data_IF_761716739177
#
_entry.id   IF_761716739177
#
_cell.length_a   1.000
_cell.length_b   1.000
_cell.length_c   1.000
_cell.angle_alpha   90.00
_cell.angle_beta   90.00
_cell.angle_gamma   90.00
#
_symmetry.space_group_name_H-M   'P 1'
#
loop_
_entity.id
_entity.type
_entity.pdbx_description
1 polymer ?
#
# COMPACT_ATOMS: atom_id res chain seq x y z
N UNK A 1 -51.26 -55.06 4.65
CA UNK A 1 -52.66 -54.72 4.82
C UNK A 1 -52.66 -52.90 4.67
N UNK A 2 -54.26 -52.61 3.82
CA UNK A 2 -53.17 -51.81 2.34
C UNK A 2 -53.88 -50.52 2.16
N UNK A 3 -53.58 -50.12 1.04
CA UNK A 3 -54.33 -48.97 -0.15
C UNK A 3 -55.25 -48.20 0.57
N UNK A 4 -55.82 -47.35 -0.30
CA UNK A 4 -56.16 -46.45 -1.51
C UNK A 4 -56.25 -44.81 -1.34
N UNK A 5 -55.92 -43.97 -2.14
CA UNK A 5 -55.86 -43.68 -4.01
C UNK A 5 -57.25 -43.47 -4.22
N UNK A 6 -58.05 -42.05 -4.40
CA UNK A 6 -58.34 -41.44 -5.77
C UNK A 6 -59.03 -39.93 -5.59
N UNK A 7 -58.82 -39.16 -6.11
CA UNK A 7 -58.75 -38.59 -7.64
C UNK A 7 -60.36 -38.29 -7.18
N UNK A 8 -61.36 -37.24 -7.88
CA UNK A 8 -60.51 -35.85 -8.43
C UNK A 8 -61.94 -35.17 -8.78
N UNK A 9 -61.63 -34.09 -9.86
CA UNK A 9 -62.52 -33.03 -10.38
C UNK A 9 -63.37 -32.12 -9.73
N UNK A 10 -63.93 -31.29 -10.61
CA UNK A 10 -63.69 -30.17 -11.37
C UNK A 10 -64.82 -29.29 -11.28
N UNK A 11 -64.81 -27.98 -11.60
CA UNK A 11 -63.90 -27.90 -12.82
C UNK A 11 -64.21 -25.79 -12.86
N UNK A 12 -64.47 -25.03 -13.40
CA UNK A 12 -63.76 -24.60 -14.51
C UNK A 12 -64.07 -23.55 -15.89
N UNK A 13 -63.65 -22.61 -16.18
CA UNK A 13 -64.09 -22.03 -17.41
C UNK A 13 -62.71 -20.80 -17.25
N UNK A 14 -61.63 -20.87 -18.13
CA UNK A 14 -61.51 -20.21 -19.60
C UNK A 14 -61.58 -18.91 -20.02
N UNK A 15 -60.57 -18.16 -20.55
CA UNK A 15 -60.74 -18.56 -22.08
C UNK A 15 -59.13 -18.21 -22.25
N UNK A 16 -58.75 -18.24 -23.70
CA UNK A 16 -57.21 -18.68 -23.99
C UNK A 16 -56.97 -17.42 -25.04
N UNK A 17 -55.63 -17.41 -25.12
CA UNK A 17 -54.59 -17.70 -26.20
C UNK A 17 -54.75 -17.08 -27.72
N UNK A 18 -53.35 -16.13 -28.09
CA UNK A 18 -52.67 -16.51 -29.12
C UNK A 18 -52.04 -15.20 -29.67
N UNK A 19 -50.86 -14.34 -29.93
CA UNK A 19 -49.63 -15.14 -30.84
C UNK A 19 -49.59 -14.57 -31.81
N UNK A 20 -49.16 -13.49 -33.00
CA UNK A 20 -48.13 -13.84 -33.17
C UNK A 20 -47.43 -12.54 -34.35
N UNK A 21 -45.84 -12.83 -34.82
CA UNK A 21 -44.97 -12.08 -35.43
C UNK A 21 -46.30 -11.02 -36.47
N UNK A 22 -45.48 -9.99 -37.07
CA UNK A 22 -44.27 -9.37 -38.03
C UNK A 22 -43.55 -8.45 -38.01
N UNK A 23 -42.71 -8.10 -38.97
CA UNK A 23 -42.03 -6.95 -39.51
C UNK A 23 -42.72 -6.08 -40.55
N UNK A 24 -41.48 -5.36 -40.41
CA UNK A 24 -42.08 -4.85 -41.67
C UNK A 24 -40.41 -3.46 -42.38
N UNK A 25 -39.80 -3.88 -43.36
CA UNK A 25 -38.95 -2.99 -44.12
C UNK A 25 -39.79 -2.12 -44.71
N UNK A 26 -39.20 -1.12 -45.12
CA UNK A 26 -39.03 0.33 -46.58
C UNK A 26 -40.21 0.45 -46.82
N UNK A 27 -40.30 1.94 -47.19
CA UNK A 27 -40.45 2.57 -48.44
C UNK A 27 -39.86 4.02 -48.32
N UNK A 28 -39.76 4.41 -49.50
CA UNK A 28 -38.89 5.03 -50.60
C UNK A 28 -39.57 6.52 -50.73
N UNK A 29 -39.26 7.48 -51.10
CA UNK A 29 -39.65 8.59 -52.22
C UNK A 29 -38.72 9.60 -52.56
N UNK A 30 -38.37 9.57 -53.43
CA UNK A 30 -37.30 10.48 -53.98
C UNK A 30 -37.63 11.99 -54.79
N UNK A 31 -37.03 12.65 -54.82
CA UNK A 31 -36.82 13.77 -55.15
C UNK A 31 -35.01 13.82 -55.84
N UNK A 32 -35.18 13.94 -57.14
CA UNK A 32 -34.06 14.82 -57.41
C UNK A 32 -33.89 16.20 -57.21
N UNK A 33 -32.80 16.66 -58.01
CA UNK A 33 -32.39 17.91 -58.50
C UNK A 33 -31.18 18.61 -57.82
N UNK A 34 -29.56 18.60 -59.28
CA UNK A 34 -28.96 19.38 -59.13
C UNK A 34 -28.01 20.24 -58.77
N UNK A 35 -26.53 20.31 -58.87
CA UNK A 35 -26.10 21.61 -58.91
C UNK A 35 -25.46 22.50 -58.43
N UNK A 36 -24.07 22.47 -57.74
CA UNK A 36 -22.76 23.55 -58.26
C UNK A 36 -22.80 24.13 -56.99
N UNK A 37 -21.41 23.84 -56.94
CA UNK A 37 -20.40 24.58 -55.71
C UNK A 37 -20.59 25.84 -56.64
N UNK A 38 -20.38 27.47 -56.19
CA UNK A 38 -19.29 28.36 -56.11
C UNK A 38 -18.52 28.79 -55.02
N UNK A 39 -17.29 28.94 -54.58
CA UNK A 39 -16.49 30.07 -54.32
C UNK A 39 -16.19 30.14 -52.91
N UNK A 40 -14.50 30.10 -52.10
CA UNK A 40 -14.23 30.90 -51.84
C UNK A 40 -14.48 32.20 -51.86
N UNK A 41 -14.58 32.75 -51.08
CA UNK A 41 -13.85 34.32 -50.14
C UNK A 41 -12.49 34.40 -49.72
N UNK A 42 -11.73 34.77 -50.39
CA UNK A 42 -11.09 35.50 -49.37
C UNK A 42 -11.28 36.86 -49.41
N UNK A 43 -10.94 36.61 -47.64
CA UNK A 43 -10.71 37.99 -47.00
C UNK A 43 -9.29 38.15 -46.54
N UNK A 44 -8.53 39.11 -47.41
CA UNK A 44 -7.27 39.91 -46.67
C UNK A 44 -7.45 40.06 -45.51
N UNK A 45 -6.30 39.78 -44.76
CA UNK A 45 -5.74 40.67 -43.26
C UNK A 45 -5.81 41.65 -42.86
N UNK A 46 -6.44 41.38 -41.65
CA UNK A 46 -5.63 42.78 -40.72
C UNK A 46 -5.16 41.93 -39.35
N UNK A 47 -3.54 41.86 -39.33
CA UNK A 47 -2.95 41.31 -38.61
C UNK A 47 -2.84 42.07 -37.18
N UNK A 48 -3.36 41.95 -36.11
CA UNK A 48 -3.34 43.12 -34.89
C UNK A 48 -1.87 43.22 -34.92
N UNK A 49 -1.85 44.52 -34.37
CA UNK A 49 -0.44 44.97 -34.24
C UNK A 49 0.24 44.68 -33.29
N UNK A 50 0.87 43.91 -32.73
CA UNK A 50 1.29 43.48 -31.63
C UNK A 50 1.80 44.73 -30.55
N UNK A 51 1.19 44.91 -29.32
CA UNK A 51 1.85 45.84 -28.33
C UNK A 51 2.91 45.53 -27.73
N UNK A 52 3.69 46.27 -27.02
CA UNK A 52 4.80 45.46 -26.33
C UNK A 52 4.29 44.85 -25.06
N UNK A 53 2.62 45.26 -24.33
CA UNK A 53 1.78 44.83 -23.66
C UNK A 53 1.64 43.09 -23.77
N UNK A 54 1.18 42.91 -25.02
CA UNK A 54 1.07 41.79 -25.89
C UNK A 54 2.48 40.86 -26.11
N UNK A 55 3.03 41.34 -26.12
CA UNK A 55 4.76 40.46 -26.00
C UNK A 55 4.92 39.82 -24.55
N UNK A 56 4.94 41.17 -23.52
CA UNK A 56 4.82 40.70 -22.39
C UNK A 56 3.61 39.58 -21.99
N UNK A 57 2.88 39.45 -22.18
CA UNK A 57 1.49 38.55 -21.88
C UNK A 57 1.89 37.53 -22.65
N UNK A 58 2.35 37.37 -23.72
CA UNK A 58 2.59 36.17 -24.64
C UNK A 58 4.13 35.54 -23.55
N UNK A 59 5.13 36.36 -23.36
CA UNK A 59 6.17 35.82 -22.35
C UNK A 59 5.50 35.18 -21.32
N UNK A 60 5.10 35.97 -20.52
CA UNK A 60 4.49 35.38 -19.44
C UNK A 60 3.64 33.71 -18.99
N UNK A 61 2.48 34.01 -20.72
CA UNK A 61 1.86 32.73 -20.68
C UNK A 61 3.44 31.50 -21.41
N UNK A 62 4.46 31.94 -21.78
CA UNK A 62 5.47 31.00 -21.85
C UNK A 62 5.62 30.82 -21.05
N UNK A 63 6.51 31.35 -19.88
CA UNK A 63 6.82 31.19 -18.67
C UNK A 63 6.25 29.98 -17.85
N UNK A 64 4.59 30.66 -17.84
CA UNK A 64 3.77 29.42 -17.22
C UNK A 64 3.67 28.17 -18.05
N UNK A 65 3.66 27.98 -19.04
CA UNK A 65 3.74 26.90 -19.75
C UNK A 65 4.90 26.13 -19.60
N UNK A 66 6.12 26.88 -19.54
CA UNK A 66 7.47 26.13 -19.11
C UNK A 66 7.29 25.25 -17.56
N UNK A 67 6.93 26.28 -16.59
CA UNK A 67 6.60 26.36 -15.88
C UNK A 67 5.80 24.97 -15.05
N UNK A 68 4.72 24.79 -15.90
CA UNK A 68 3.90 23.69 -16.01
C UNK A 68 4.49 22.58 -16.37
N UNK A 69 5.11 22.58 -17.65
CA UNK A 69 6.20 21.70 -18.26
C UNK A 69 6.95 20.91 -17.39
N UNK A 70 7.89 21.61 -16.79
CA UNK A 70 8.89 21.22 -15.81
C UNK A 70 7.97 20.54 -14.40
N UNK A 71 7.08 21.53 -14.40
CA UNK A 71 6.35 20.43 -12.96
C UNK A 71 5.41 18.89 -13.47
N UNK A 72 5.05 19.14 -14.58
CA UNK A 72 4.38 17.78 -15.06
C UNK A 72 5.68 16.79 -15.49
N UNK A 73 7.10 17.14 -16.20
CA UNK A 73 7.98 16.26 -16.21
C UNK A 73 8.91 15.52 -14.51
N UNK A 74 8.71 16.53 -13.40
CA UNK A 74 9.02 17.10 -12.61
C UNK A 74 7.63 15.42 -11.58
N UNK A 75 6.46 15.75 -11.59
CA UNK A 75 5.21 14.88 -11.63
C UNK A 75 5.80 13.43 -12.07
N UNK A 76 5.98 13.51 -13.80
CA UNK A 76 6.16 12.42 -14.07
C UNK A 76 7.13 11.34 -13.51
N UNK A 77 8.47 12.14 -13.23
CA UNK A 77 9.39 11.50 -12.48
C UNK A 77 9.14 10.77 -11.11
N UNK A 78 8.72 11.37 -10.19
CA UNK A 78 7.41 11.26 -9.21
C UNK A 78 6.78 9.91 -9.20
N UNK A 79 6.31 10.08 -10.78
CA UNK A 79 5.30 8.82 -10.58
C UNK A 79 6.00 7.14 -11.66
N UNK A 80 7.47 7.58 -11.55
CA UNK A 80 8.53 6.82 -12.29
C UNK A 80 8.90 5.56 -11.48
N UNK A 81 8.59 6.02 -10.10
CA UNK A 81 9.12 4.81 -9.05
C UNK A 81 7.65 4.05 -8.15
N UNK A 82 6.54 4.94 -8.08
CA UNK A 82 5.79 4.05 -7.90
C UNK A 82 4.87 3.31 -9.13
N UNK A 83 4.26 2.51 -8.90
CA UNK A 83 3.46 2.24 -10.25
C UNK A 83 1.93 2.33 -10.58
N UNK A 84 2.15 2.95 -11.73
CA UNK A 84 0.24 3.52 -11.79
C UNK A 84 -0.62 2.36 -12.02
N UNK A 85 -1.55 2.30 -11.70
CA UNK A 85 -2.69 1.65 -11.72
C UNK A 85 -3.66 1.67 -13.31
N UNK A 86 -3.00 1.08 -14.16
CA UNK A 86 -3.61 0.83 -15.11
C UNK A 86 -4.45 0.48 -15.03
N UNK A 87 -6.14 1.52 -16.36
CA UNK A 87 -7.22 1.18 -16.01
C UNK A 87 -7.64 0.40 -17.39
N UNK A 88 -6.82 -1.11 -17.27
CA UNK A 88 -7.32 -2.16 -18.25
C UNK A 88 -7.72 -3.15 -17.27
N UNK A 89 -9.29 -3.51 -17.64
CA UNK A 89 -9.91 -4.97 -16.81
C UNK A 89 -10.16 -5.28 -15.58
N UNK A 90 -10.66 -4.72 -14.68
CA UNK A 90 -11.50 -5.09 -13.21
C UNK A 90 -12.88 -6.13 -14.19
N UNK A 91 -12.31 -7.09 -14.64
CA UNK A 91 -13.33 -8.10 -14.84
C UNK A 91 -13.33 -9.58 -13.80
N UNK A 92 -13.65 -9.32 -12.91
CA UNK A 92 -13.74 -10.48 -11.50
C UNK A 92 -14.82 -10.56 -10.97
N UNK A 93 -15.89 -10.56 -11.55
CA UNK A 93 -16.77 -10.54 -11.25
C UNK A 93 -17.22 -12.29 -10.45
N UNK A 94 -17.44 -11.76 -8.98
CA UNK A 94 -18.66 -12.66 -8.12
C UNK A 94 -19.43 -13.95 -9.48
N UNK A 95 -19.22 -14.59 -9.52
CA UNK A 95 -20.69 -16.14 -10.22
C UNK A 95 -20.38 -16.78 -9.24
N UNK A 96 -21.03 -17.31 -8.36
CA UNK A 96 -21.37 -18.81 -7.72
C UNK A 96 -22.38 -19.08 -8.74
N UNK A 97 -21.67 -20.29 -9.57
CA UNK A 97 -22.94 -21.03 -9.96
C UNK A 97 -21.94 -22.47 -10.81
N UNK A 98 -22.44 -23.58 -10.28
CA UNK A 98 -22.10 -24.48 -10.04
C UNK A 98 -22.76 -25.40 -11.64
N UNK A 99 -21.77 -26.46 -12.66
CA UNK A 99 -22.36 -27.29 -13.07
C UNK A 99 -21.32 -27.26 -14.40
N UNK A 100 -20.73 -28.64 -14.93
CA UNK A 100 -19.65 -29.45 -15.52
C UNK A 100 -19.45 -29.14 -16.54
N UNK A 101 -18.24 -29.18 -17.27
CA UNK A 101 -17.50 -29.52 -18.55
C UNK A 101 -17.67 -28.52 -19.66
N UNK A 102 -16.08 -27.95 -19.80
CA UNK A 102 -15.68 -28.22 -21.16
C UNK A 102 -14.51 -27.45 -21.24
N UNK A 103 -13.54 -28.49 -21.58
CA UNK A 103 -11.73 -28.17 -21.70
C UNK A 103 -11.44 -27.37 -22.52
N UNK A 104 -11.42 -25.95 -22.33
CA UNK A 104 -10.11 -24.65 -23.08
C UNK A 104 -10.31 -23.65 -22.26
N UNK A 105 -9.05 -23.02 -22.32
CA UNK A 105 -8.68 -21.47 -22.03
C UNK A 105 -8.45 -21.18 -20.57
N UNK A 106 -7.52 -20.64 -20.43
CA UNK A 106 -6.68 -19.93 -19.56
C UNK A 106 -5.78 -19.64 -18.44
N UNK A 107 -4.77 -19.45 -18.06
CA UNK A 107 -3.87 -19.53 -16.99
C UNK A 107 -4.79 -19.26 -15.68
N UNK A 108 -4.80 -20.77 -15.17
CA UNK A 108 -5.34 -21.03 -13.89
C UNK A 108 -4.91 -19.99 -12.76
N UNK A 109 -5.06 -19.13 -11.41
CA UNK A 109 -4.32 -18.81 -10.62
C UNK A 109 -4.12 -20.25 -9.84
N UNK A 110 -2.58 -20.04 -9.10
CA UNK A 110 -2.44 -21.32 -8.52
C UNK A 110 -3.21 -20.65 -7.03
N UNK A 111 -3.44 -22.25 -6.22
CA UNK A 111 -4.28 -21.63 -5.32
C UNK A 111 -3.44 -21.88 -4.17
N UNK A 112 -3.48 -21.24 -3.17
CA UNK A 112 -2.65 -21.30 -1.53
C UNK A 112 -2.88 -22.79 -1.06
N UNK A 113 -3.59 -23.57 -1.44
CA UNK A 113 -4.02 -24.80 -1.00
C UNK A 113 -2.82 -25.98 -1.90
N UNK A 114 -2.48 -25.82 -3.10
CA UNK A 114 -1.62 -26.01 -3.74
C UNK A 114 -0.08 -26.18 -3.58
N UNK A 115 0.56 -27.06 -3.01
CA UNK A 115 2.03 -27.34 -2.89
C UNK A 115 2.68 -26.63 -3.92
N UNK A 116 2.58 -26.27 -4.98
CA UNK A 116 3.02 -25.61 -5.94
C UNK A 116 3.26 -24.40 -6.05
N UNK A 117 2.17 -23.75 -5.20
CA UNK A 117 2.64 -22.22 -4.58
C UNK A 117 4.07 -21.85 -4.31
N UNK A 118 4.27 -23.23 -3.64
CA UNK A 118 5.61 -22.56 -2.69
C UNK A 118 6.70 -22.23 -3.77
N UNK A 119 6.52 -23.23 -5.33
CA UNK A 119 7.52 -23.25 -6.17
C UNK A 119 7.43 -21.79 -6.77
N UNK A 120 6.26 -21.35 -6.83
CA UNK A 120 5.61 -20.07 -7.52
C UNK A 120 6.35 -18.91 -6.76
N UNK A 121 6.29 -18.62 -5.53
CA UNK A 121 7.13 -18.06 -4.10
C UNK A 121 8.74 -18.46 -4.52
N UNK A 122 9.52 -19.27 -4.83
CA UNK A 122 11.09 -19.94 -4.87
C UNK A 122 11.14 -19.10 -6.07
N UNK A 123 10.45 -18.95 -7.08
CA UNK A 123 10.79 -18.06 -8.41
C UNK A 123 11.24 -16.79 -8.17
N UNK A 124 10.53 -16.26 -7.41
CA UNK A 124 10.03 -14.80 -6.66
C UNK A 124 11.39 -14.91 -5.82
N UNK A 125 12.31 -16.00 -5.31
CA UNK A 125 12.99 -15.99 -4.06
C UNK A 125 12.41 -15.81 -2.65
N UNK A 126 11.30 -15.93 -2.94
CA UNK A 126 10.18 -16.57 -1.31
C UNK A 126 10.81 -18.20 -0.75
N UNK A 127 11.34 -18.49 0.41
CA UNK A 127 11.49 -19.85 0.46
C UNK A 127 10.51 -19.62 2.17
N UNK A 128 9.33 -20.61 2.28
CA UNK A 128 8.67 -20.83 3.39
C UNK A 128 10.00 -21.37 4.62
N UNK A 129 10.98 -21.54 4.20
CA UNK A 129 11.89 -22.60 5.15
C UNK A 129 13.12 -21.66 5.68
N UNK A 130 13.80 -22.26 6.69
CA UNK A 130 14.86 -21.57 7.40
C UNK A 130 16.46 -21.56 5.63
N UNK A 131 16.88 -20.64 5.89
CA UNK A 131 18.49 -20.82 4.90
C UNK A 131 19.57 -21.11 5.68
N UNK A 132 20.53 -21.86 4.91
CA UNK A 132 21.80 -22.45 5.50
C UNK A 132 22.39 -21.48 6.87
N UNK A 133 22.54 -20.25 6.48
CA UNK A 133 22.93 -19.22 6.74
C UNK A 133 22.18 -19.02 8.45
N UNK A 134 21.19 -18.68 8.01
CA UNK A 134 19.81 -18.38 8.83
C UNK A 134 20.10 -17.02 9.48
N UNK A 135 19.63 -16.74 10.35
CA UNK A 135 19.96 -15.38 11.29
C UNK A 135 20.76 -14.91 11.61
N UNK A 136 21.24 -14.00 11.97
CA UNK A 136 22.58 -13.12 12.52
C UNK A 136 22.06 -13.50 13.77
N UNK A 137 23.46 -13.63 14.65
CA UNK A 137 23.67 -13.69 16.07
C UNK A 137 22.46 -12.91 16.95
N UNK A 138 22.37 -11.52 16.66
CA UNK A 138 21.69 -10.88 17.37
C UNK A 138 20.07 -10.93 16.93
N UNK A 139 19.91 -11.67 15.92
CA UNK A 139 18.25 -11.78 15.62
C UNK A 139 18.22 -12.91 16.37
N UNK A 140 18.80 -13.99 16.43
CA UNK A 140 18.76 -15.03 17.16
C UNK A 140 18.56 -14.87 18.87
N UNK A 141 19.29 -13.66 19.28
CA UNK A 141 19.75 -13.25 20.66
C UNK A 141 18.10 -12.31 21.24
N UNK A 142 17.63 -11.87 19.81
CA UNK A 142 16.60 -11.57 20.12
C UNK A 142 14.89 -12.37 20.21
N UNK A 143 14.98 -13.45 19.47
CA UNK A 143 14.20 -14.52 19.13
C UNK A 143 14.14 -15.04 20.82
N UNK A 144 15.36 -14.92 21.37
CA UNK A 144 14.77 -15.99 22.07
C UNK A 144 14.72 -14.77 23.71
N UNK A 145 14.79 -13.40 23.27
CA UNK A 145 14.27 -12.63 24.56
C UNK A 145 12.80 -12.14 24.36
N UNK A 146 12.02 -12.53 22.83
CA UNK A 146 10.94 -12.53 23.18
C UNK A 146 10.18 -13.55 23.51
N UNK A 147 10.89 -14.70 23.34
CA UNK A 147 9.92 -16.03 24.22
C UNK A 147 10.27 -15.90 25.39
N UNK A 148 11.27 -15.79 25.84
CA UNK A 148 11.87 -15.83 27.69
C UNK A 148 10.34 -14.50 28.62
N UNK A 149 10.28 -13.61 27.79
CA UNK A 149 9.42 -12.45 28.08
C UNK A 149 8.25 -12.82 28.39
N UNK A 150 7.89 -12.18 30.04
CA UNK A 150 6.31 -12.67 30.54
C UNK A 150 5.53 -11.14 30.60
N UNK A 151 5.07 -10.70 29.62
CA UNK A 151 4.20 -9.88 29.96
C UNK A 151 3.13 -10.68 30.77
N UNK A 152 2.31 -9.39 31.73
CA UNK A 152 0.99 -9.62 32.38
C UNK A 152 -0.16 -10.15 31.18
N UNK A 153 -0.83 -11.01 31.41
CA UNK A 153 -1.61 -11.84 30.79
C UNK A 153 -3.48 -10.26 30.88
N UNK A 154 -4.02 -9.79 30.24
CA UNK A 154 -5.27 -8.81 30.44
C UNK A 154 -6.25 -10.11 31.12
N UNK A 155 -7.06 -9.66 32.07
CA UNK A 155 -8.12 -10.22 33.20
C UNK A 155 -9.17 -10.71 32.22
N UNK A 156 -9.28 -12.07 31.15
CA UNK A 156 -10.12 -11.96 30.42
C UNK A 156 -10.58 -13.75 30.68
N UNK A 157 -12.30 -13.69 30.41
CA UNK A 157 -12.45 -15.18 30.69
C UNK A 157 -11.89 -16.33 29.68
N UNK A 158 -10.82 -15.59 28.39
CA UNK A 158 -10.64 -16.60 28.18
C UNK A 158 -8.88 -16.94 28.52
N UNK A 159 -8.39 -16.14 29.40
CA UNK A 159 -7.34 -16.32 30.00
C UNK A 159 -7.54 -17.35 31.58
N UNK A 160 -8.48 -16.81 32.15
CA UNK A 160 -9.33 -17.28 33.16
C UNK A 160 -10.02 -19.19 32.88
N UNK A 161 -11.12 -19.33 33.85
CA UNK A 161 -11.94 -20.35 34.01
C UNK A 161 -12.89 -20.59 32.95
N UNK A 162 -12.85 -20.02 31.69
CA UNK A 162 -13.79 -20.20 30.43
C UNK A 162 -13.37 -20.41 29.76
N UNK A 163 -11.72 -20.60 29.49
CA UNK A 163 -10.94 -21.05 28.36
C UNK A 163 -11.43 -22.39 27.79
N UNK A 164 -11.77 -23.26 28.18
CA UNK A 164 -12.14 -25.09 28.04
C UNK A 164 -13.89 -24.48 27.12
N UNK A 165 -14.99 -23.89 27.97
CA UNK A 165 -15.82 -23.19 27.19
C UNK A 165 -15.59 -22.37 25.76
N UNK A 166 -15.00 -21.86 25.92
CA UNK A 166 -14.65 -20.56 24.92
C UNK A 166 -14.07 -22.01 23.52
N UNK A 167 -13.10 -22.87 23.84
CA UNK A 167 -12.24 -23.57 22.64
C UNK A 167 -13.51 -24.66 22.17
N UNK A 168 -14.48 -25.16 23.14
CA UNK A 168 -15.09 -26.16 22.77
C UNK A 168 -16.39 -25.24 22.19
N UNK A 169 -16.71 -24.20 22.37
CA UNK A 169 -18.16 -23.37 21.24
C UNK A 169 -17.60 -23.10 20.12
N UNK A 170 -15.87 -22.75 20.27
CA UNK A 170 -15.17 -22.32 18.71
C UNK A 170 -14.97 -23.47 17.92
N UNK A 171 -14.62 -24.65 18.53
CA UNK A 171 -14.63 -25.96 17.70
C UNK A 171 -15.41 -25.65 16.68
N UNK A 172 -15.06 -26.69 15.16
CA UNK A 172 -16.08 -26.59 14.41
C UNK A 172 -16.95 -25.67 13.87
N UNK A 173 -16.54 -24.26 14.21
CA UNK A 173 -17.19 -22.98 13.67
C UNK A 173 -16.21 -22.71 12.23
N UNK A 174 -16.59 -21.38 11.64
CA UNK A 174 -16.16 -20.86 10.46
C UNK A 174 -15.04 -19.98 11.17
N UNK A 175 -14.27 -19.48 9.95
CA UNK A 175 -13.15 -18.57 10.39
C UNK A 175 -13.43 -17.02 11.00
N UNK A 176 -14.38 -16.80 10.56
CA UNK A 176 -15.19 -15.65 11.17
C UNK A 176 -15.56 -15.65 13.00
N UNK A 177 -15.82 -16.61 13.03
CA UNK A 177 -16.35 -17.24 14.66
C UNK A 177 -14.50 -17.20 15.25
N UNK A 178 -13.63 -17.91 14.54
CA UNK A 178 -12.41 -18.09 15.10
C UNK A 178 -11.33 -16.68 15.28
N UNK A 179 -11.82 -16.09 13.99
CA UNK A 179 -11.45 -15.12 14.04
C UNK A 179 -11.52 -13.71 15.58
N UNK A 180 -12.96 -13.59 15.51
CA UNK A 180 -13.96 -12.58 16.58
C UNK A 180 -13.55 -13.51 18.18
N UNK A 181 -13.45 -14.55 18.45
CA UNK A 181 -13.32 -15.18 19.46
C UNK A 181 -12.25 -15.73 19.96
N UNK A 182 -10.99 -15.83 19.20
CA UNK A 182 -9.85 -16.55 19.61
C UNK A 182 -8.70 -16.06 19.44
N UNK A 183 -8.82 -15.18 18.42
CA UNK A 183 -7.65 -14.20 17.50
C UNK A 183 -7.20 -12.83 18.31
N UNK A 184 -8.04 -12.30 19.14
CA UNK A 184 -7.40 -11.63 20.01
C UNK A 184 -6.84 -11.61 21.06
N UNK A 185 -7.24 -12.52 21.49
CA UNK A 185 -6.31 -13.41 22.79
C UNK A 185 -5.03 -14.46 21.92
N UNK A 186 -4.45 -14.34 20.88
CA UNK A 186 -3.60 -15.10 19.71
C UNK A 186 -2.80 -13.98 19.71
N UNK A 187 -3.20 -12.48 18.93
CA UNK A 187 -2.45 -11.59 17.99
C UNK A 187 -3.22 -10.35 18.86
N UNK A 188 -3.12 -9.61 19.83
CA UNK A 188 -3.68 -9.10 20.30
C UNK A 188 -3.60 -7.56 19.74
N UNK A 189 -4.63 -6.75 19.86
CA UNK A 189 -5.19 -5.47 18.94
C UNK A 189 -3.67 -4.34 19.09
N UNK A 190 -2.88 -4.09 18.44
CA UNK A 190 -2.21 -3.05 17.93
C UNK A 190 -1.96 -1.81 17.93
N UNK A 191 -3.41 -1.60 17.86
CA UNK A 191 -4.38 -0.18 18.37
C UNK A 191 -4.66 0.08 19.54
N UNK A 192 -4.94 -1.10 20.45
CA UNK A 192 -5.49 -0.57 21.94
C UNK A 192 -4.26 -0.88 22.43
N UNK A 193 -3.25 -1.58 22.12
CA UNK A 193 -1.64 -1.38 22.50
C UNK A 193 -1.39 0.00 22.53
N UNK A 194 -1.39 0.88 21.34
CA UNK A 194 -0.68 2.23 21.03
C UNK A 194 -1.79 3.31 21.60
N UNK A 195 -2.80 3.04 22.38
CA UNK A 195 -3.84 3.69 22.94
C UNK A 195 -2.84 3.68 24.42
N UNK A 196 -2.61 3.00 24.90
CA UNK A 196 -1.68 2.63 25.89
C UNK A 196 -0.41 2.85 25.84
N UNK A 197 0.05 3.24 24.98
CA UNK A 197 1.31 3.49 24.89
C UNK A 197 2.21 4.37 23.96
N UNK A 198 2.03 5.62 23.96
CA UNK A 198 2.02 6.68 23.13
C UNK A 198 3.20 6.94 22.25
N UNK A 199 4.17 6.00 22.59
CA UNK A 199 5.17 6.03 21.27
C UNK A 199 5.00 5.07 20.23
N UNK A 200 3.78 4.70 20.58
CA UNK A 200 3.55 3.10 19.32
C UNK A 200 2.88 3.68 18.40
N UNK A 201 3.85 3.83 16.75
CA UNK A 201 2.73 4.43 15.86
C UNK A 201 2.52 3.48 14.83
N UNK A 202 1.56 2.29 15.51
CA UNK A 202 0.96 1.57 14.73
C UNK A 202 -0.48 1.49 14.33
N UNK A 203 -0.87 0.78 13.32
CA UNK A 203 -1.87 0.69 12.30
C UNK A 203 -2.77 -0.81 12.11
N UNK A 204 -3.69 -1.11 12.35
CA UNK A 204 -3.67 -2.52 12.30
C UNK A 204 -5.20 -2.73 11.46
N UNK A 205 -5.18 -3.49 10.22
CA UNK A 205 -6.21 -4.20 9.32
C UNK A 205 -6.56 -5.27 9.63
N UNK A 206 -8.52 -5.38 9.69
CA UNK A 206 -8.85 -6.56 9.81
C UNK A 206 -9.45 -6.72 8.15
N UNK A 207 -9.10 -7.84 7.59
CA UNK A 207 -9.21 -8.57 6.15
C UNK A 207 -9.65 -7.36 5.20
N UNK A 208 -8.46 -6.68 5.17
CA UNK A 208 -8.22 -5.76 4.16
C UNK A 208 -7.49 -6.12 2.70
N UNK A 209 -8.02 -5.74 1.84
CA UNK A 209 -6.89 -5.78 0.61
C UNK A 209 -6.16 -4.93 0.22
N UNK A 210 -4.91 -5.26 0.78
CA UNK A 210 -3.04 -4.46 0.18
C UNK A 210 -3.38 -3.76 -1.00
N UNK A 211 -3.82 -3.16 -1.03
CA UNK A 211 -4.97 -2.18 -2.76
C UNK A 211 -3.72 -1.74 -2.64
N UNK A 212 -2.73 -0.86 -2.01
CA UNK A 212 -1.30 -0.06 -2.87
C UNK A 212 0.03 -1.04 -2.71
N UNK A 213 -0.19 -2.34 -2.30
CA UNK A 213 0.85 -2.96 -2.18
C UNK A 213 1.37 -3.22 -4.03
N UNK A 214 2.45 -3.01 -4.05
CA UNK A 214 3.54 -3.50 -4.96
C UNK A 214 3.87 -5.05 -4.89
N UNK A 215 2.68 -5.53 -6.28
CA UNK A 215 2.32 -7.51 -6.17
C UNK A 215 4.00 -8.23 -7.25
N UNK A 216 4.03 -9.12 -6.46
CA UNK A 216 4.74 -10.09 -6.99
C UNK A 216 4.30 -10.21 -8.94
N UNK A 217 5.33 -10.46 -9.43
CA UNK A 217 4.63 -11.05 -11.11
C UNK A 217 4.22 -12.02 -11.23
N UNK A 218 3.08 -12.27 -12.26
CA UNK A 218 2.38 -13.74 -11.77
C UNK A 218 1.44 -14.48 -10.69
N UNK A 219 1.95 -13.59 -9.76
CA UNK A 219 0.74 -13.73 -8.40
C UNK A 219 -0.65 -12.38 -8.73
N UNK A 220 -1.75 -13.33 -9.17
CA UNK A 220 -3.04 -12.35 -9.32
C UNK A 220 -3.90 -12.16 -8.16
N UNK A 221 -3.71 -12.86 -7.01
CA UNK A 221 -4.36 -12.80 -5.72
C UNK A 221 -3.86 -11.61 -5.19
N UNK A 222 -3.91 -10.27 -4.63
CA UNK A 222 -3.56 -9.68 -3.50
C UNK A 222 -3.64 -10.07 -2.47
N UNK A 223 -2.37 -10.13 -1.70
CA UNK A 223 -2.49 -10.31 -0.22
C UNK A 223 -3.93 -9.40 1.03
N UNK A 224 -4.75 -10.16 1.21
CA UNK A 224 -5.37 -9.75 1.86
C UNK A 224 -5.51 -10.74 3.60
N UNK A 225 -5.25 -10.16 4.16
CA UNK A 225 -4.61 -10.50 5.56
C UNK A 225 -5.39 -10.99 6.74
N UNK A 226 -6.40 -11.64 7.25
CA UNK A 226 -7.29 -11.45 8.00
C UNK A 226 -6.81 -10.46 9.34
N UNK A 227 -5.48 -10.31 9.64
CA UNK A 227 -5.30 -9.36 10.23
C UNK A 227 -3.78 -9.07 10.12
N UNK A 228 -3.79 -7.70 9.90
CA UNK A 228 -2.21 -7.10 9.28
C UNK A 228 -1.51 -5.90 10.29
N UNK A 229 -0.48 -6.14 10.96
CA UNK A 229 -0.16 -4.49 11.66
C UNK A 229 1.59 -3.65 10.23
N UNK A 230 1.38 -2.84 10.71
CA UNK A 230 2.06 -1.62 9.86
C UNK A 230 1.86 -0.55 10.73
N UNK A 231 3.10 0.67 10.17
CA UNK A 231 2.91 1.76 10.75
C UNK A 231 2.04 2.59 10.25
N UNK A 232 1.48 3.61 11.01
CA UNK A 232 0.57 4.78 10.36
C UNK A 232 1.64 5.54 9.81
N UNK A 233 0.88 6.82 9.59
CA UNK A 233 1.24 7.49 8.33
C UNK A 233 2.27 8.80 9.63
N UNK A 234 1.63 8.95 10.69
CA UNK A 234 2.42 9.85 11.89
C UNK A 234 3.51 8.88 12.12
N UNK A 235 4.04 7.83 12.31
CA UNK A 235 5.27 7.17 12.10
C UNK A 235 6.08 7.81 11.88
N UNK A 236 5.94 8.94 10.77
CA UNK A 236 7.06 9.90 9.97
C UNK A 236 6.82 11.30 10.11
N UNK A 237 7.97 12.18 10.51
CA UNK A 237 8.12 13.10 10.17
C UNK A 237 7.59 14.12 9.04
N UNK A 238 7.31 14.98 8.93
CA UNK A 238 6.83 15.54 7.51
C UNK A 238 7.89 15.34 6.46
N UNK A 239 9.31 15.59 6.90
CA UNK A 239 10.47 15.61 5.98
C UNK A 239 10.65 14.64 5.66
N UNK A 240 10.52 13.30 6.12
CA UNK A 240 10.44 11.90 5.90
C UNK A 240 9.27 11.39 4.95
N UNK A 241 8.35 11.80 5.03
CA UNK A 241 7.23 11.76 4.18
C UNK A 241 7.62 12.44 3.17
N UNK A 242 7.69 13.30 2.73
CA UNK A 242 8.06 14.20 1.64
C UNK A 242 9.44 13.50 0.57
N UNK A 243 10.19 12.74 1.48
CA UNK A 243 11.52 11.95 1.22
C UNK A 243 10.39 10.73 0.47
N UNK A 244 9.71 10.24 1.21
CA UNK A 244 8.86 8.97 0.71
C UNK A 244 8.30 9.22 -0.53
N UNK A 245 7.36 10.41 -0.98
CA UNK A 245 6.45 10.48 -1.70
C UNK A 245 6.62 10.06 -3.39
N UNK A 246 8.04 10.21 -3.85
CA UNK A 246 8.02 9.68 -4.94
C UNK A 246 8.09 8.19 -5.10
N UNK A 247 8.23 7.13 -4.25
CA UNK A 247 8.13 5.83 -4.24
C UNK A 247 6.56 5.23 -3.33
N UNK A 248 5.66 6.36 -3.45
CA UNK A 248 4.77 6.25 -2.59
C UNK A 248 3.58 6.68 -3.84
N UNK A 249 4.15 7.73 -4.37
CA UNK A 249 2.73 7.84 -5.66
C UNK A 249 1.96 8.51 -4.97
N UNK A 250 0.29 8.26 -6.09
CA UNK A 250 -0.99 8.67 -5.42
C UNK A 250 -1.48 7.71 -4.45
N UNK A 251 -1.55 7.46 -3.18
CA UNK A 251 -2.07 6.22 -2.14
C UNK A 251 -3.53 6.58 -2.56
N UNK A 252 -4.22 7.19 -2.78
CA UNK A 252 -6.10 7.53 -3.06
C UNK A 252 -6.39 6.77 -4.51
N UNK A 253 -5.51 7.35 -5.45
CA UNK A 253 -5.78 6.25 -6.22
C UNK A 253 -5.26 4.98 -7.01
N UNK A 254 -4.75 4.43 -5.72
CA UNK A 254 -3.98 3.13 -5.52
C UNK A 254 -2.73 3.37 -6.86
N UNK A 255 -1.62 3.91 -6.43
CA UNK A 255 -1.07 3.41 -7.14
C UNK A 255 0.38 2.76 -6.36
N UNK A 256 0.69 1.66 -7.10
CA UNK A 256 1.58 0.62 -5.98
C UNK A 256 2.87 1.13 -5.72
N UNK A 257 2.90 0.71 -4.56
CA UNK A 257 4.27 1.35 -3.75
C UNK A 257 4.66 0.00 -3.30
N UNK A 258 6.24 0.11 -3.06
CA UNK A 258 6.92 -0.86 -2.47
C UNK A 258 7.14 -0.46 -0.74
N UNK A 259 6.17 0.48 -0.47
CA UNK A 259 6.17 1.45 1.11
C UNK A 259 4.91 0.79 1.44
N UNK A 260 3.56 0.64 0.90
CA UNK A 260 2.72 1.07 1.32
C UNK A 260 1.92 -0.56 1.19
N UNK A 261 1.10 -0.67 2.12
CA UNK A 261 0.14 -2.21 2.09
C UNK A 261 -1.19 -1.99 1.71
N UNK A 262 -2.35 -0.61 2.55
CA UNK A 262 -3.15 -0.15 2.17
C UNK A 262 -2.53 1.40 2.38
N UNK A 263 -3.50 2.85 1.51
CA UNK A 263 -3.29 4.02 1.61
C UNK A 263 -3.08 4.31 3.45
N UNK A 264 -3.11 3.66 3.92
CA UNK A 264 -3.08 4.13 5.64
C UNK A 264 -1.77 3.25 6.38
N UNK A 265 -1.38 2.24 6.29
CA UNK A 265 -0.29 1.24 6.38
C UNK A 265 1.06 1.14 5.38
N UNK A 266 2.11 2.14 6.32
CA UNK A 266 3.38 2.13 5.56
C UNK A 266 4.31 0.24 6.25
N UNK A 267 4.48 0.26 5.38
CA UNK A 267 6.06 -1.10 6.12
C UNK A 267 5.07 -2.11 7.10
N UNK A 268 3.98 -3.10 6.41
CA UNK A 268 3.62 -3.70 7.13
C UNK A 268 4.84 -4.88 7.66
N UNK A 269 4.67 -4.88 8.75
CA UNK A 269 5.21 -6.07 9.30
C UNK A 269 4.90 -7.42 10.19
N UNK A 270 3.46 -7.26 10.35
CA UNK A 270 2.87 -8.65 11.14
C UNK A 270 2.03 -8.86 10.31
N UNK A 271 1.46 -10.22 9.90
CA UNK A 271 0.32 -10.67 9.20
C UNK A 271 -0.22 -11.75 10.17
N UNK A 272 -1.39 -12.22 10.12
CA UNK A 272 -1.92 -13.21 11.11
C UNK A 272 -3.26 -13.81 9.68
N UNK A 273 -3.06 -15.24 9.68
CA UNK A 273 -4.03 -15.99 9.00
C UNK A 273 -4.99 -16.79 9.80
N UNK A 274 -6.06 -17.13 9.54
CA UNK A 274 -6.80 -17.53 10.55
C UNK A 274 -7.47 -18.39 9.61
N UNK A 275 -7.50 -20.02 10.03
CA UNK A 275 -7.80 -21.23 9.12
C UNK A 275 -9.01 -21.95 10.07
N UNK A 276 -10.29 -22.79 9.51
CA UNK A 276 -10.40 -24.04 10.03
C UNK A 276 -10.14 -25.03 10.23
N UNK A 277 -9.43 -25.79 11.06
CA UNK A 277 -8.84 -27.34 10.81
C UNK A 277 -6.99 -27.06 10.31
N UNK A 278 -6.13 -28.20 10.79
CA UNK A 278 -4.96 -28.36 10.53
C UNK A 278 -4.39 -28.31 9.20
N UNK A 279 -4.83 -28.93 8.43
CA UNK A 279 -4.93 -29.12 6.79
C UNK A 279 -5.01 -27.60 6.27
N UNK A 280 -5.57 -27.06 6.33
CA UNK A 280 -5.67 -25.37 6.03
C UNK A 280 -4.62 -24.41 7.11
N UNK A 281 -4.17 -24.82 7.95
CA UNK A 281 -2.67 -23.65 8.01
C UNK A 281 -1.67 -24.12 7.70
N UNK A 282 -1.27 -24.75 6.19
CA UNK A 282 -0.63 -24.94 5.24
C UNK A 282 -0.46 -23.83 4.30
N UNK A 283 -2.36 -23.77 3.92
CA UNK A 283 -2.43 -22.67 3.07
C UNK A 283 -2.30 -21.36 3.92
N UNK A 284 -2.49 -21.08 5.17
CA UNK A 284 -2.72 -20.16 5.98
C UNK A 284 -0.80 -19.03 5.74
N UNK A 285 -0.04 -20.31 5.85
CA UNK A 285 1.64 -20.39 6.21
C UNK A 285 1.89 -19.76 4.48
N UNK A 286 1.62 -20.26 3.45
CA UNK A 286 1.59 -19.58 2.17
C UNK A 286 1.06 -18.23 1.65
N UNK A 287 -0.01 -17.66 2.40
CA UNK A 287 -1.01 -16.51 2.07
C UNK A 287 0.03 -15.54 3.08
N UNK A 288 0.39 -16.11 4.27
CA UNK A 288 1.77 -15.18 5.50
C UNK A 288 3.07 -15.15 4.22
N UNK A 289 3.55 -16.42 3.38
CA UNK A 289 4.55 -16.02 3.17
C UNK A 289 4.03 -15.15 1.83
N UNK A 290 3.46 -14.76 1.32
CA UNK A 290 3.23 -13.94 0.04
C UNK A 290 3.03 -12.60 0.96
N UNK A 291 2.39 -12.04 1.78
CA UNK A 291 2.33 -10.99 2.26
C UNK A 291 3.79 -10.38 2.96
N UNK A 292 4.38 -11.21 3.79
CA UNK A 292 5.80 -10.85 4.06
C UNK A 292 6.90 -10.98 3.40
N UNK A 293 6.56 -11.64 2.18
CA UNK A 293 7.42 -11.39 1.00
C UNK A 293 7.47 -9.87 0.64
N UNK A 294 6.36 -9.65 0.54
CA UNK A 294 5.96 -8.07 -0.26
C UNK A 294 6.46 -7.24 0.78
N UNK A 295 5.99 -6.71 2.11
CA UNK A 295 6.46 -6.41 2.95
C UNK A 295 8.21 -6.36 3.44
N UNK A 296 8.90 -7.66 3.54
CA UNK A 296 10.11 -7.88 3.59
C UNK A 296 10.88 -7.01 2.39
N UNK A 297 10.77 -7.21 1.29
CA UNK A 297 10.64 -6.24 0.34
C UNK A 297 10.85 -4.96 0.03
N UNK A 298 9.96 -4.20 0.60
CA UNK A 298 9.26 -2.78 0.90
C UNK A 298 10.75 -2.35 1.59
N UNK A 299 10.72 -2.81 2.68
CA UNK A 299 12.20 -2.43 3.71
C UNK A 299 13.49 -2.19 2.78
N UNK A 300 13.90 -4.05 2.02
CA UNK A 300 14.94 -4.19 0.94
C UNK A 300 14.87 -3.02 0.20
N UNK A 301 14.11 -2.55 -0.46
CA UNK A 301 14.13 -1.47 -1.23
C UNK A 301 14.58 -0.45 -0.93
N UNK A 302 13.83 0.22 0.33
CA UNK A 302 14.51 1.19 0.70
C UNK A 302 15.93 1.04 1.16
N UNK A 303 15.96 0.63 1.79
CA UNK A 303 17.52 0.33 2.10
C UNK A 303 18.49 0.10 1.42
N UNK A 304 18.26 -0.15 -0.49
CA UNK A 304 19.00 -0.50 -1.30
C UNK A 304 18.99 1.18 -1.71
N UNK A 305 18.44 1.26 -2.10
CA UNK A 305 18.26 3.16 -2.59
C UNK A 305 18.89 3.94 -1.44
N UNK A 306 19.54 3.34 -0.29
CA UNK A 306 20.21 4.35 0.31
C UNK A 306 21.43 3.35 0.82
N UNK A 307 22.08 2.63 0.22
CA UNK A 307 23.08 1.62 -0.32
C UNK A 307 23.51 0.90 1.10
N UNK A 308 22.49 0.54 2.31
CA UNK A 308 22.81 0.08 3.45
C UNK A 308 21.99 -1.17 3.48
N UNK A 309 21.80 -1.62 2.43
CA UNK A 309 21.04 -3.11 1.97
C UNK A 309 21.56 -4.18 2.84
N UNK A 310 22.74 -4.38 3.01
CA UNK A 310 24.02 -5.06 3.66
C UNK A 310 23.54 -5.67 5.12
N UNK A 311 23.02 -4.36 6.05
CA UNK A 311 22.46 -3.87 7.25
C UNK A 311 21.24 -4.96 7.75
N UNK A 312 20.48 -5.26 6.88
CA UNK A 312 19.38 -6.36 6.93
C UNK A 312 19.89 -8.19 6.77
N UNK A 313 20.72 -7.94 6.35
CA UNK A 313 21.55 -9.73 5.97
C UNK A 313 21.32 -10.75 7.10
N UNK A 314 20.37 -11.36 7.09
CA UNK A 314 19.77 -12.09 8.33
C UNK A 314 19.23 -11.50 9.44
N UNK A 315 18.82 -9.87 9.27
CA UNK A 315 18.37 -9.81 10.46
C UNK A 315 16.73 -9.81 10.31
N UNK A 316 15.46 -10.04 11.45
CA UNK A 316 14.51 -9.68 10.98
C UNK A 316 13.64 -8.52 10.48
N UNK A 317 12.73 -9.21 9.54
CA UNK A 317 12.16 -7.64 9.03
C UNK A 317 10.11 -7.77 9.60
N UNK A 318 10.04 -9.07 9.75
CA UNK A 318 8.74 -8.90 10.02
C UNK A 318 8.26 -10.46 10.76
N UNK A 319 7.13 -10.94 11.34
CA UNK A 319 6.46 -11.76 12.03
C UNK A 319 5.07 -12.29 10.93
N UNK A 320 4.61 -13.48 11.26
CA UNK A 320 3.51 -13.94 10.95
C UNK A 320 2.87 -14.87 11.68
N UNK A 321 1.45 -15.22 11.57
CA UNK A 321 1.11 -16.31 12.69
C UNK A 321 0.32 -16.76 11.93
N UNK A 322 0.19 -17.68 11.93
CA UNK A 322 -0.89 -18.96 11.53
C UNK A 322 -1.51 -19.98 12.25
N UNK A 323 -3.13 -19.61 12.58
CA UNK A 323 -3.69 -20.24 13.90
C UNK A 323 -5.38 -20.41 13.40
N UNK A 324 -5.68 -21.87 14.09
CA UNK A 324 -6.81 -22.02 14.19
C UNK A 324 -7.64 -21.95 15.54
N UNK A 325 -8.45 -22.71 15.82
CA UNK A 325 -9.30 -22.77 16.94
C UNK A 325 -8.57 -23.92 18.03
N UNK A 326 -7.36 -24.38 17.81
CA UNK A 326 -6.38 -25.55 18.74
C UNK A 326 -5.18 -25.11 18.75
N UNK A 327 -4.60 -24.45 17.77
CA UNK A 327 -2.85 -24.20 17.11
C UNK A 327 -2.37 -23.06 16.89
N UNK A 328 -1.29 -23.02 17.42
CA UNK A 328 -0.48 -21.29 16.37
C UNK A 328 0.70 -21.74 16.19
N UNK A 329 1.20 -21.33 14.90
CA UNK A 329 2.44 -21.29 14.21
C UNK A 329 2.74 -19.91 14.15
N UNK A 330 3.63 -19.91 14.75
CA UNK A 330 4.56 -18.07 14.61
C UNK A 330 5.91 -18.11 13.71
N UNK A 331 5.74 -17.44 13.02
CA UNK A 331 7.44 -17.17 12.16
C UNK A 331 7.91 -15.51 12.28
N UNK A 332 9.49 -15.74 12.02
CA UNK A 332 10.12 -14.61 11.82
C UNK A 332 10.79 -14.45 10.71
N UNK A 333 10.37 -13.44 9.74
CA UNK A 333 10.93 -13.36 8.63
C UNK A 333 12.08 -12.37 8.59
N UNK A 334 12.92 -12.56 7.31
CA UNK A 334 14.02 -12.09 7.33
C UNK A 334 14.45 -12.05 5.84
N UNK A 335 15.44 -11.70 5.53
CA UNK A 335 16.06 -11.46 4.25
C UNK A 335 18.01 -11.53 3.95
N UNK A 336 17.79 -12.31 2.81
CA UNK A 336 19.74 -12.57 2.85
C UNK A 336 19.37 -11.78 1.41
N UNK A 337 20.17 -10.38 1.39
CA UNK A 337 20.61 -9.57 0.94
C UNK A 337 21.68 -9.77 -0.15
N UNK A 338 22.07 -9.56 -1.27
CA UNK A 338 23.25 -9.92 -2.24
C UNK A 338 22.75 -8.49 -3.56
N UNK A 339 23.87 -7.72 -3.59
CA UNK A 339 23.93 -6.75 -4.51
C UNK A 339 22.72 -6.66 -5.53
N UNK A 340 21.84 -7.63 -6.05
CA UNK A 340 20.90 -7.53 -7.06
C UNK A 340 19.78 -8.34 -6.13
N UNK A 341 19.91 -9.40 -5.68
CA UNK A 341 18.57 -10.32 -5.51
C UNK A 341 18.53 -10.08 -3.88
N UNK A 342 17.42 -10.20 -3.67
CA UNK A 342 16.77 -10.26 -2.15
C UNK A 342 15.95 -12.05 -2.13
N UNK A 343 16.70 -12.65 -1.34
CA UNK A 343 15.70 -13.95 -1.05
C UNK A 343 15.30 -13.84 0.64
N UNK A 344 14.05 -13.87 0.82
CA UNK A 344 13.44 -13.86 1.41
C UNK A 344 12.65 -15.25 2.58
N UNK A 345 13.56 -15.44 3.63
CA UNK A 345 13.27 -16.52 4.35
C UNK A 345 12.52 -16.65 5.85
N UNK A 346 12.31 -17.83 6.36
CA UNK A 346 11.17 -17.93 7.58
C UNK A 346 12.24 -18.39 8.53
N UNK A 347 12.11 -18.31 9.65
CA UNK A 347 12.91 -18.83 11.33
C UNK A 347 11.51 -19.36 11.88
N UNK A 348 11.07 -20.66 12.32
CA UNK A 348 10.07 -20.89 13.00
C UNK A 348 10.43 -20.45 14.21
N UNK A 349 9.43 -19.87 14.60
CA UNK A 349 9.81 -19.12 16.05
C UNK A 349 9.23 -19.76 17.26
N UNK A 350 7.79 -20.20 16.60
CA UNK A 350 7.16 -21.58 18.23
C UNK A 350 6.12 -21.92 17.33
N UNK A 351 6.13 -23.17 17.18
CA UNK A 351 4.55 -24.33 17.04
C UNK A 351 3.96 -24.81 18.45
N UNK A 352 2.50 -24.96 18.23
CA UNK A 352 2.03 -25.60 19.64
C UNK A 352 0.55 -25.54 19.45
N UNK A 353 0.19 -26.36 20.30
CA UNK A 353 -1.76 -26.53 20.41
C UNK A 353 -1.55 -25.72 21.94
N UNK A 354 -2.11 -24.51 21.48
CA UNK A 354 -2.71 -24.09 22.89
C UNK A 354 -3.65 -24.45 24.34
N UNK A 355 -4.63 -25.33 23.23
CA UNK A 355 -5.96 -26.44 23.61
C UNK A 355 -5.14 -27.45 24.59
N UNK A 356 -3.75 -27.81 24.46
CA UNK A 356 -2.92 -29.25 24.88
C UNK A 356 -2.87 -28.45 26.70
N UNK A 357 -2.80 -29.97 27.60
CA UNK A 357 -2.31 -29.59 29.11
C UNK A 357 -3.08 -28.60 29.51
N UNK A 358 -4.66 -28.66 29.44
CA UNK A 358 -5.68 -27.65 30.06
C UNK A 358 -5.68 -26.52 29.96
N UNK A 359 -4.85 -26.11 28.58
CA UNK A 359 -4.91 -24.62 27.94
C UNK A 359 -3.18 -24.26 28.73
N UNK A 360 -2.32 -24.79 29.28
CA UNK A 360 -1.23 -24.54 29.78
C UNK A 360 -0.72 -23.91 29.29
N UNK A 361 -0.43 -23.70 27.61
CA UNK A 361 0.33 -22.47 26.74
C UNK A 361 -0.69 -21.24 26.50
N UNK A 362 -1.69 -21.07 26.79
CA UNK A 362 -2.97 -20.15 25.89
C UNK A 362 -2.70 -18.98 26.02
N UNK A 363 -1.70 -18.55 27.06
CA UNK A 363 -1.37 -17.24 26.83
C UNK A 363 0.33 -16.97 26.58
N UNK A 364 0.82 -18.01 26.11
CA UNK A 364 1.89 -17.75 25.10
C UNK A 364 2.42 -17.17 23.73
N UNK A 365 1.08 -17.23 22.55
CA UNK A 365 1.39 -15.97 21.59
C UNK A 365 0.74 -14.91 21.96
N UNK A 366 0.08 -14.55 22.92
CA UNK A 366 -0.18 -13.45 23.51
C UNK A 366 0.86 -12.29 23.73
N UNK A 367 1.73 -13.23 24.84
CA UNK A 367 3.32 -12.93 25.30
C UNK A 367 3.94 -12.51 24.59
N UNK A 368 4.32 -13.43 23.36
CA UNK A 368 5.20 -12.97 22.05
C UNK A 368 5.47 -11.34 21.38
N UNK A 369 3.63 -11.54 20.99
CA UNK A 369 3.54 -10.79 19.99
C UNK A 369 3.27 -9.20 20.93
N UNK A 370 3.28 -9.39 22.41
CA UNK A 370 3.33 -8.06 23.35
C UNK A 370 4.76 -7.32 23.31
N UNK A 371 5.42 -8.57 23.09
CA UNK A 371 6.88 -8.67 23.60
C UNK A 371 7.91 -8.06 21.93
N UNK A 372 6.84 -8.59 20.75
CA UNK A 372 7.21 -7.83 19.71
C UNK A 372 6.86 -6.40 19.61
N UNK A 373 5.64 -6.20 20.09
CA UNK A 373 5.57 -4.62 20.12
C UNK A 373 6.26 -3.60 21.34
N UNK A 374 6.58 -4.16 22.66
CA UNK A 374 7.40 -3.79 23.04
C UNK A 374 8.92 -3.48 22.99
N UNK A 375 9.45 -4.51 22.04
CA UNK A 375 10.85 -4.49 22.26
C UNK A 375 11.04 -4.03 20.43
N UNK A 376 10.82 -5.34 19.73
CA UNK A 376 11.03 -5.17 18.20
C UNK A 376 10.54 -3.75 17.46
N UNK A 377 9.29 -3.74 17.60
CA UNK A 377 8.33 -2.42 16.93
C UNK A 377 9.32 -1.44 17.05
N UNK A 378 9.73 -0.66 18.11
CA UNK A 378 10.53 0.64 18.51
C UNK A 378 11.76 0.93 17.55
N UNK A 379 12.77 -0.85 17.46
CA UNK A 379 13.92 -0.71 17.10
C UNK A 379 13.84 -0.87 15.40
N UNK A 380 12.31 -1.31 14.95
CA UNK A 380 12.34 -1.43 13.74
C UNK A 380 11.84 -0.02 13.12
N UNK A 381 11.13 0.45 13.68
CA UNK A 381 10.63 1.77 13.47
C UNK A 381 11.88 3.05 13.07
N UNK A 382 12.64 2.91 14.55
CA UNK A 382 13.88 3.62 14.48
C UNK A 382 14.80 3.07 13.15
N UNK A 383 15.46 1.86 12.45
CA UNK A 383 16.42 1.38 11.78
C UNK A 383 15.01 1.95 10.38
N UNK A 384 14.06 2.17 10.12
CA UNK A 384 13.19 2.45 9.06
C UNK A 384 13.61 3.96 9.02
N UNK A 385 13.45 5.39 9.64
CA UNK A 385 12.94 6.25 9.81
C UNK A 385 14.39 6.85 9.69
N UNK A 386 15.56 5.50 10.46
CA UNK A 386 17.41 6.25 9.89
C UNK A 386 17.18 6.41 8.28
N UNK A 387 16.65 5.37 7.64
CA UNK A 387 17.01 5.29 6.23
C UNK A 387 16.19 5.66 5.51
N UNK A 388 14.98 6.14 5.82
CA UNK A 388 14.01 7.20 5.14
C UNK A 388 14.69 8.60 5.24
N UNK A 389 15.40 9.11 6.24
CA UNK A 389 15.74 10.20 6.55
C UNK A 389 16.65 10.63 5.84
N UNK A 390 17.32 9.65 4.74
CA UNK A 390 19.00 9.44 3.86
C UNK A 390 18.04 9.12 2.48
N UNK A 391 17.06 9.40 2.13
CA UNK A 391 16.46 9.36 0.75
C UNK A 391 17.13 10.21 0.50
N UNK A 392 17.01 10.56 -1.17
CA UNK A 392 17.33 11.40 -2.03
C UNK A 392 16.65 12.94 -1.53
N UNK A 393 16.70 13.62 -1.74
CA UNK A 393 15.93 14.99 -2.27
C UNK A 393 15.46 15.12 -3.81
N UNK A 394 14.22 14.33 -4.42
CA UNK A 394 14.51 14.18 -5.59
C UNK A 394 13.85 15.20 -6.18
N UNK A 395 13.46 16.79 -5.42
CA UNK A 395 13.38 17.31 -5.90
C UNK A 395 14.93 18.65 -6.38
N UNK A 396 15.53 18.02 -5.70
CA UNK A 396 16.84 19.27 -5.91
C UNK A 396 17.81 18.92 -7.60
N UNK A 397 17.33 17.65 -8.10
CA UNK A 397 18.38 17.51 -8.87
C UNK A 397 17.80 17.99 -10.67
N UNK A 398 16.92 19.47 -10.21
CA UNK A 398 16.93 20.66 -11.10
C UNK A 398 17.64 21.94 -11.73
N UNK A 399 18.86 21.85 -10.81
CA UNK A 399 19.55 22.91 -10.48
C UNK A 399 20.87 23.24 -11.04
N UNK A 400 21.29 22.27 -11.56
CA UNK A 400 22.72 22.30 -12.21
C UNK A 400 22.70 22.14 -13.66
N UNK A 401 22.51 23.26 -14.23
CA UNK A 401 23.37 23.90 -15.27
C UNK A 401 23.17 25.44 -15.58
N UNK A 402 23.65 26.36 -15.08
CA UNK A 402 23.42 27.83 -15.76
C UNK A 402 24.17 28.18 -15.00
N UNK A 403 25.70 28.42 -15.44
CA UNK A 403 26.69 28.89 -15.32
C UNK A 403 27.42 28.75 -16.66
N UNK A 404 26.88 29.69 -18.10
CA UNK A 404 27.59 30.58 -18.65
C UNK A 404 26.91 31.81 -19.41
N UNK A 405 28.13 32.59 -19.95
CA UNK A 405 27.75 33.81 -20.35
C UNK A 405 27.03 34.88 -19.75
N UNK A 406 27.10 35.91 -19.36
CA UNK A 406 28.43 37.03 -20.18
C UNK A 406 27.93 38.04 -21.05
N UNK A 407 28.19 39.05 -20.44
CA UNK A 407 27.85 40.67 -21.40
C UNK A 407 26.48 41.05 -21.35
N UNK A 408 25.96 42.27 -21.52
CA UNK A 408 26.77 43.57 -21.32
C UNK A 408 25.82 44.35 -20.15
N UNK A 409 25.77 45.75 -20.20
CA UNK A 409 25.96 46.94 -18.59
C UNK A 409 24.53 47.53 -19.04
N UNK A 410 23.82 48.11 -17.94
CA UNK A 410 23.69 49.38 -17.21
C UNK A 410 23.21 50.42 -18.48
N UNK A 411 21.97 50.62 -18.43
CA UNK A 411 21.11 51.98 -18.74
C UNK A 411 20.28 52.56 -17.44
N UNK A 412 20.61 54.21 -17.02
CA UNK A 412 20.86 54.52 -15.81
C UNK A 412 19.30 54.86 -15.74
N UNK A 413 19.27 55.17 -14.15
CA UNK A 413 18.26 56.34 -13.72
C UNK A 413 18.06 57.68 -14.41
N UNK A 414 17.30 58.06 -14.75
CA UNK A 414 16.94 59.65 -14.93
C UNK A 414 15.66 60.16 -13.64
N UNK A 415 16.03 61.12 -13.02
CA UNK A 415 14.84 61.87 -12.20
C UNK A 415 14.70 62.67 -12.58
N UNK A 416 13.59 63.61 -12.27
CA UNK A 416 12.26 64.60 -12.71
C UNK A 416 12.81 66.07 -12.61
N UNK A 417 12.58 66.83 -13.51
CA UNK A 417 13.02 68.31 -13.56
C UNK A 417 12.00 69.11 -12.52
N UNK A 418 12.52 70.07 -11.73
CA UNK A 418 11.82 71.04 -11.47
C UNK A 418 12.82 72.12 -11.23
N UNK A 419 12.20 73.40 -11.72
CA UNK A 419 13.35 74.44 -12.20
C UNK A 419 12.43 75.90 -11.13
N UNK A 420 13.11 76.01 -10.53
CA UNK A 420 12.62 77.74 -10.15
C UNK A 420 13.89 78.08 -8.59
N UNK A 421 14.67 78.52 -8.32
CA UNK A 421 15.62 79.33 -7.16
C UNK A 421 14.78 80.80 -7.17
N UNK A 422 15.12 81.46 -5.93
CA UNK A 422 15.71 81.85 -4.84
C UNK A 422 15.06 81.90 -3.31
N UNK A 423 16.38 81.87 -2.67
CA UNK A 423 16.51 82.96 -1.51
C UNK A 423 17.33 82.57 -0.26
N UNK A 424 18.43 82.71 -0.65
CA UNK A 424 19.48 83.18 1.09
C UNK A 424 18.97 82.50 2.29
N UNK A 425 19.83 82.04 3.01
CA UNK A 425 21.43 82.26 4.04
C UNK A 425 22.25 81.29 4.10
N UNK A 426 23.41 82.07 4.60
CA UNK A 426 24.56 81.46 5.49
C UNK A 426 24.56 80.51 6.90
N UNK A 427 25.05 79.85 7.13
CA UNK A 427 25.65 79.88 8.53
C UNK A 427 25.28 78.83 9.36
N UNK A 428 26.41 78.12 10.17
CA UNK A 428 26.84 76.84 10.14
C UNK A 428 26.88 76.44 11.55
N UNK A 429 27.40 75.20 11.46
CA UNK A 429 28.12 74.24 12.31
C UNK A 429 27.46 73.38 13.94
N UNK A 430 29.03 72.55 13.99
CA UNK A 430 29.07 71.26 14.74
C UNK A 430 28.30 69.67 14.82
N UNK A 431 29.19 69.10 13.92
CA UNK A 431 29.31 67.53 14.42
C UNK A 431 29.61 67.33 15.95
N UNK A 432 29.91 66.20 16.35
CA UNK A 432 29.54 65.20 17.34
C UNK A 432 30.38 64.87 18.49
N UNK A 433 30.24 64.16 19.32
CA UNK A 433 30.41 63.05 19.87
C UNK A 433 29.84 62.46 21.29
N UNK A 434 29.11 61.46 21.25
CA UNK A 434 29.81 60.22 22.14
C UNK A 434 30.19 60.38 23.14
N UNK A 435 30.28 60.03 23.94
CA UNK A 435 30.40 58.52 25.15
C UNK A 435 30.11 58.55 26.45
N UNK A 436 29.17 57.38 26.97
CA UNK A 436 29.88 56.71 27.84
C UNK A 436 28.33 56.18 28.81
N UNK A 437 28.36 55.00 28.92
CA UNK A 437 26.92 54.77 29.87
C UNK A 437 26.71 53.66 29.42
#
# INVERSE_FOLDING_TARGET
MPLTRSQARNGAAKYRTRTTSDRPKKRRLEGDGDAETPRQTRRRKRSPRITEQDHLVHHWLEEQRRQNQQQKESCTMRRILARRKSSASNRSQSRKRSELGDSDTGNAAVSYTDPKFNKLLEKHGSYLVRSPAGLTQQSKELCKELLARQPPLPLTDFFGDMFENICNRTQNRNEARVVQTITPHIVPSAEVYAMCCSSAHVIENWNESWSNAWLLSQVEKRPQPDYAVGFQQDAFTEEQLEKMKPWIGDAFANDQSPFLATYMMYFPFLTCEVKCGNAALDAADRQNGLSMTIAVRGVVQLFREVKRQEELHGEILGFSISHDASSVRLYAHYAETDENHTRCFREVLRTFYFTEQEGRERGMSYRIIISIYEIWVPMHLARIRSAVSQLPDLQSSCQESKDESGYFTSFSDLPPATAQTPVITEGPSKRPKVRGG
#
